data_IF_186910199270
#
_entry.id   IF_186910199270
#
_cell.length_a   1.000
_cell.length_b   1.000
_cell.length_c   1.000
_cell.angle_alpha   90.00
_cell.angle_beta   90.00
_cell.angle_gamma   90.00
#
_symmetry.space_group_name_H-M   'P 1'
#
loop_
_entity.id
_entity.type
_entity.pdbx_description
1 polymer ?
#
# COMPACT_ATOMS: atom_id res chain seq x y z
N UNK A 1 -17.20 7.71 -14.59
CA UNK A 1 -17.89 8.68 -13.96
C UNK A 1 -17.80 8.91 -12.35
N UNK A 2 -17.71 9.30 -11.73
CA UNK A 2 -17.62 9.43 -10.13
C UNK A 2 -18.80 9.97 -9.48
N UNK A 3 -19.81 10.97 -9.86
CA UNK A 3 -21.07 11.04 -9.66
C UNK A 3 -21.21 11.55 -7.71
N UNK A 4 -19.93 11.99 -7.23
CA UNK A 4 -19.86 12.44 -5.97
C UNK A 4 -19.98 11.61 -4.53
N UNK A 5 -19.80 10.37 -5.51
CA UNK A 5 -19.37 9.18 -4.49
C UNK A 5 -18.19 8.70 -4.17
N UNK A 6 -18.24 9.65 -3.23
CA UNK A 6 -16.74 10.09 -2.47
C UNK A 6 -16.57 8.20 -1.89
N UNK A 7 -17.01 7.92 -0.90
CA UNK A 7 -16.32 6.18 -0.20
C UNK A 7 -16.77 5.54 -1.31
N UNK A 8 -17.45 5.06 -2.31
CA UNK A 8 -17.47 4.23 -3.53
C UNK A 8 -15.90 4.58 -4.00
N UNK A 9 -15.37 6.29 -4.12
CA UNK A 9 -14.01 6.79 -5.42
C UNK A 9 -13.20 5.98 -3.98
N UNK A 10 -13.54 6.38 -3.07
CA UNK A 10 -11.75 6.04 -2.31
C UNK A 10 -11.53 4.11 -2.23
N UNK A 11 -12.55 3.84 -2.18
CA UNK A 11 -12.71 2.08 -2.10
C UNK A 11 -11.79 1.59 -3.02
N UNK A 12 -12.29 2.49 -4.62
CA UNK A 12 -11.63 2.03 -6.06
C UNK A 12 -10.28 2.63 -5.67
N UNK A 13 -9.59 3.58 -5.20
CA UNK A 13 -8.53 3.69 -5.34
C UNK A 13 -7.54 2.77 -4.07
N UNK A 14 -8.30 2.53 -2.84
CA UNK A 14 -7.71 1.64 -1.88
C UNK A 14 -7.20 0.33 -2.71
N UNK A 15 -7.83 -0.05 -3.18
CA UNK A 15 -7.60 -1.59 -4.09
C UNK A 15 -6.73 -1.51 -5.41
N UNK A 16 -6.82 -0.08 -5.88
CA UNK A 16 -6.11 0.10 -7.09
C UNK A 16 -6.73 -0.54 -7.75
N UNK A 17 -7.93 -0.03 -8.13
CA UNK A 17 -9.40 -0.82 -8.95
C UNK A 17 -9.35 -2.79 -9.66
N UNK A 18 -8.41 -3.37 -8.19
CA UNK A 18 -8.33 -4.71 -7.85
C UNK A 18 -7.12 -5.03 -8.55
N UNK A 19 -5.70 -4.11 -8.64
CA UNK A 19 -4.82 -4.34 -9.57
C UNK A 19 -3.74 -4.93 -7.50
N UNK A 20 -3.95 -4.90 -6.90
CA UNK A 20 -3.46 -5.10 -5.52
C UNK A 20 -3.73 -6.36 -5.26
N UNK A 21 -5.00 -6.62 -5.53
CA UNK A 21 -5.48 -8.24 -5.26
C UNK A 21 -4.77 -9.07 -6.24
N UNK A 22 -4.29 -8.74 -7.70
CA UNK A 22 -3.91 -9.40 -8.76
C UNK A 22 -2.04 -9.30 -8.92
N UNK A 23 -1.84 -8.27 -8.38
CA UNK A 23 -0.17 -8.44 -7.82
C UNK A 23 -0.01 -9.24 -6.16
N UNK A 24 -0.84 -9.58 -4.98
CA UNK A 24 -0.67 -10.25 -4.48
C UNK A 24 -0.58 -11.74 -4.73
N UNK A 25 -1.86 -11.81 -5.50
CA UNK A 25 -2.06 -13.27 -5.95
C UNK A 25 -0.75 -13.73 -7.23
N UNK A 26 -0.52 -13.05 -7.90
CA UNK A 26 1.31 -12.83 -9.11
C UNK A 26 2.33 -13.26 -8.06
N UNK A 27 3.06 -12.82 -6.96
CA UNK A 27 3.99 -11.88 -6.31
C UNK A 27 3.84 -13.49 -5.13
N UNK A 28 2.67 -14.22 -4.47
CA UNK A 28 2.69 -15.14 -3.56
C UNK A 28 2.36 -16.18 -3.68
N UNK A 29 1.17 -16.80 -5.04
CA UNK A 29 0.89 -17.51 -5.71
C UNK A 29 0.06 -18.53 -4.46
N UNK A 30 0.72 -19.94 -4.80
CA UNK A 30 0.39 -20.99 -3.60
C UNK A 30 1.08 -20.63 -2.79
N UNK A 31 2.04 -20.05 -2.01
CA UNK A 31 2.71 -19.80 -1.05
C UNK A 31 1.99 -19.09 0.13
N UNK A 32 1.15 -18.53 -0.32
CA UNK A 32 -0.06 -18.35 0.72
C UNK A 32 -1.40 -18.78 0.28
N UNK A 33 -2.28 -19.18 1.60
CA UNK A 33 -3.70 -19.18 1.36
C UNK A 33 -4.36 -18.30 0.85
N UNK A 34 -5.69 -18.78 0.49
CA UNK A 34 -6.66 -17.49 -0.28
C UNK A 34 -7.15 -16.97 0.92
N UNK A 35 -7.10 -17.39 2.08
CA UNK A 35 -7.54 -16.46 3.51
C UNK A 35 -6.39 -15.47 3.53
N UNK A 36 -5.13 -16.15 3.51
CA UNK A 36 -3.94 -15.19 3.77
C UNK A 36 -3.66 -13.57 3.20
N UNK A 37 -4.08 -14.36 1.80
CA UNK A 37 -4.21 -13.60 0.35
C UNK A 37 -4.92 -12.38 0.52
N UNK A 38 -6.13 -12.72 1.31
CA UNK A 38 -7.41 -12.04 1.86
C UNK A 38 -7.17 -11.05 2.54
N UNK A 39 -6.29 -11.13 3.82
CA UNK A 39 -6.07 -10.50 4.87
C UNK A 39 -5.04 -9.87 4.58
N UNK A 40 -4.50 -10.18 3.78
CA UNK A 40 -2.82 -9.24 3.74
C UNK A 40 -3.67 -7.94 2.46
N UNK A 41 -4.69 -8.21 1.87
CA UNK A 41 -5.31 -6.93 0.85
C UNK A 41 -6.23 -6.43 1.57
N UNK A 42 -7.04 -7.29 2.78
CA UNK A 42 -7.65 -5.73 3.46
C UNK A 42 -6.25 -5.38 4.52
N UNK A 43 -5.76 -5.58 4.84
CA UNK A 43 -4.22 -4.69 5.63
C UNK A 43 -4.15 -3.48 4.35
N UNK A 44 -3.68 -4.12 3.51
CA UNK A 44 -3.16 -3.18 2.30
C UNK A 44 -4.32 -2.15 2.30
N UNK A 45 -5.55 -2.35 1.70
CA UNK A 45 -6.96 -1.48 1.62
C UNK A 45 -6.89 -0.06 2.76
N UNK A 46 -6.93 -1.02 3.79
CA UNK A 46 -7.73 -0.63 5.80
C UNK A 46 -6.54 -0.64 7.07
N UNK A 47 -5.11 -0.46 6.74
CA UNK A 47 -4.18 -0.67 7.62
C UNK A 47 -4.42 -0.41 8.85
N UNK A 48 -5.06 0.89 9.29
CA UNK A 48 -5.17 1.21 10.79
C UNK A 48 -6.35 0.53 11.42
N UNK A 49 -7.19 0.10 10.55
CA UNK A 49 -8.80 -0.55 10.85
C UNK A 49 -8.17 -2.10 11.00
N UNK A 50 -7.63 -2.50 10.07
CA UNK A 50 -7.03 -4.10 10.37
C UNK A 50 -5.89 -4.30 11.49
N UNK A 51 -4.96 -3.41 12.16
CA UNK A 51 -4.05 -3.28 12.49
C UNK A 51 -4.88 -2.97 13.97
N UNK A 52 -6.06 -2.74 14.35
CA UNK A 52 -6.92 -2.07 15.61
C UNK A 52 -7.39 -3.59 16.08
N UNK A 53 -8.19 -4.51 14.84
CA UNK A 53 -8.56 -5.79 14.79
C UNK A 53 -7.47 -6.40 15.26
N UNK A 54 -6.21 -6.39 14.73
CA UNK A 54 -5.45 -7.63 15.11
C UNK A 54 -4.74 -7.72 16.08
N UNK A 55 -4.60 -6.39 16.89
CA UNK A 55 -3.94 -6.23 18.07
C UNK A 55 -5.41 -6.68 18.75
N UNK A 56 -6.54 -6.74 19.31
CA UNK A 56 -7.46 -7.25 19.73
C UNK A 56 -7.54 -9.06 20.01
N UNK A 57 -6.99 -9.59 18.86
CA UNK A 57 -7.27 -10.83 18.95
C UNK A 57 -6.03 -11.60 18.52
N UNK A 58 -4.90 -11.07 18.04
CA UNK A 58 -3.39 -11.63 17.72
C UNK A 58 -2.86 -12.30 19.56
N UNK A 59 -2.97 -13.44 19.54
CA UNK A 59 -1.99 -14.01 20.54
C UNK A 59 -0.54 -13.77 20.70
N UNK A 60 -0.05 -13.66 19.08
CA UNK A 60 1.32 -13.74 19.07
C UNK A 60 2.10 -12.60 17.96
N UNK A 61 2.36 -11.44 18.56
CA UNK A 61 1.56 -9.90 18.01
C UNK A 61 3.03 -9.85 17.17
N UNK A 62 4.73 -10.04 17.70
CA UNK A 62 5.80 -10.32 17.64
C UNK A 62 6.17 -10.72 15.82
N UNK A 63 5.33 -12.00 16.08
CA UNK A 63 5.54 -13.29 15.17
C UNK A 63 4.75 -12.64 13.74
N UNK A 64 3.22 -11.54 14.22
CA UNK A 64 2.46 -11.44 13.08
C UNK A 64 2.95 -10.41 12.56
N UNK A 65 3.95 -9.26 13.09
CA UNK A 65 4.27 -7.91 12.47
C UNK A 65 5.38 -8.96 11.47
N UNK A 66 6.20 -9.28 12.19
CA UNK A 66 7.51 -9.61 11.66
C UNK A 66 6.79 -10.28 9.99
N UNK A 67 6.34 -11.15 10.33
CA UNK A 67 5.66 -12.40 9.11
C UNK A 67 5.00 -11.27 7.66
N UNK A 68 4.17 -10.47 8.68
CA UNK A 68 3.27 -9.08 7.78
C UNK A 68 4.16 -7.92 7.14
N UNK A 69 5.43 -7.85 8.08
CA UNK A 69 6.56 -7.30 7.21
C UNK A 69 7.40 -7.17 6.53
N UNK A 70 7.57 -8.75 6.48
CA UNK A 70 7.97 -9.71 5.35
C UNK A 70 7.50 -9.69 3.96
N UNK A 71 6.06 -9.93 4.57
CA UNK A 71 5.27 -10.23 3.41
C UNK A 71 5.05 -8.82 2.16
N UNK A 72 4.82 -7.66 2.90
CA UNK A 72 4.31 -6.28 2.51
C UNK A 72 6.05 -5.79 2.16
N UNK A 73 6.87 -5.73 2.41
CA UNK A 73 8.36 -5.61 1.76
C UNK A 73 8.59 -6.33 0.39
N UNK A 74 8.34 -7.50 0.20
CA UNK A 74 8.68 -8.37 -0.90
C UNK A 74 7.35 -8.20 -2.13
N UNK A 75 6.04 -7.09 -1.47
CA UNK A 75 5.05 -6.66 -2.42
C UNK A 75 5.78 -4.94 -2.93
N UNK A 76 6.40 -4.51 -1.88
CA UNK A 76 6.55 -3.28 -2.25
C UNK A 76 7.61 -3.61 -3.35
N UNK A 77 8.86 -4.48 -3.01
CA UNK A 77 9.69 -4.59 -4.06
C UNK A 77 9.06 -5.09 -5.44
N UNK A 78 8.42 -5.80 -5.50
CA UNK A 78 7.93 -6.07 -7.05
C UNK A 78 7.09 -5.20 -7.53
N UNK A 79 5.90 -4.12 -6.56
CA UNK A 79 5.54 -2.93 -7.47
C UNK A 79 6.29 -1.65 -7.65
N UNK A 80 7.77 -1.61 -6.98
CA UNK A 80 8.49 -0.43 -7.28
C UNK A 80 9.53 -1.14 -8.57
N UNK A 81 9.46 -2.22 -8.96
CA UNK A 81 10.57 -2.81 -9.76
C UNK A 81 10.09 -2.24 -11.23
N UNK A 82 9.23 -2.03 -11.72
CA UNK A 82 8.52 -1.08 -12.47
C UNK A 82 9.22 0.39 -12.60
N UNK A 83 9.90 0.97 -12.06
CA UNK A 83 9.80 2.43 -11.47
C UNK A 83 11.12 2.69 -11.71
N UNK A 84 11.74 3.86 -11.83
CA UNK A 84 13.27 4.34 -11.80
C UNK A 84 12.88 4.85 -10.13
N UNK A 85 14.62 4.58 -9.73
CA UNK A 85 14.75 5.08 -8.17
C UNK A 85 14.45 6.57 -7.93
N UNK A 86 14.67 7.62 -8.90
CA UNK A 86 13.87 8.46 -8.74
C UNK A 86 12.83 8.74 -8.21
N UNK A 87 11.57 7.75 -9.43
CA UNK A 87 10.38 7.92 -9.33
C UNK A 87 9.40 7.80 -8.07
N UNK A 88 10.24 6.21 -7.33
CA UNK A 88 9.93 5.46 -5.88
C UNK A 88 10.28 6.54 -4.79
N UNK A 89 11.83 7.28 -5.07
CA UNK A 89 12.32 8.19 -3.97
C UNK A 89 10.78 9.10 -3.89
N UNK A 90 10.23 9.83 -4.54
CA UNK A 90 9.08 10.37 -4.56
C UNK A 90 8.15 9.93 -3.92
N UNK A 91 7.61 8.87 -4.21
CA UNK A 91 6.61 8.44 -3.48
C UNK A 91 6.55 8.05 -1.77
N UNK A 92 8.19 7.71 -1.62
CA UNK A 92 8.41 7.61 -0.19
C UNK A 92 7.50 8.40 1.22
N UNK A 93 6.78 7.74 2.06
CA UNK A 93 6.92 8.16 3.35
C UNK A 93 7.92 8.87 3.71
N UNK A 94 7.68 10.02 4.19
CA UNK A 94 9.13 11.05 4.69
C UNK A 94 10.18 10.51 5.84
N UNK A 95 8.78 9.82 6.72
CA UNK A 95 9.32 9.59 8.11
C UNK A 95 10.55 8.36 7.58
N UNK A 96 9.83 7.18 7.07
CA UNK A 96 10.31 6.24 6.81
C UNK A 96 11.41 5.82 5.29
N UNK A 97 11.42 7.25 5.04
CA UNK A 97 12.41 6.69 3.73
C UNK A 97 13.37 6.51 3.35
N UNK A 98 14.22 6.95 3.94
CA UNK A 98 15.93 5.81 4.28
C UNK A 98 15.61 4.43 4.50
N UNK A 99 15.05 4.17 5.92
CA UNK A 99 15.16 2.24 5.80
C UNK A 99 13.99 1.60 4.71
N UNK A 100 13.11 2.33 4.11
CA UNK A 100 12.02 1.84 3.38
C UNK A 100 13.40 1.75 1.69
N UNK A 101 14.19 2.77 1.40
CA UNK A 101 15.23 2.99 0.64
C UNK A 101 16.12 1.66 0.61
N UNK A 102 16.17 1.34 1.56
CA UNK A 102 17.08 0.63 1.71
C UNK A 102 16.88 -1.23 1.74
N UNK A 103 15.61 -1.39 2.14
CA UNK A 103 14.66 -2.64 1.95
C UNK A 103 14.21 -2.74 0.62
N UNK A 104 14.19 -2.14 -0.16
CA UNK A 104 13.96 -2.03 -1.91
C UNK A 104 14.97 -2.23 -2.74
N UNK A 105 16.00 -1.41 -2.52
CA UNK A 105 17.42 -1.48 -3.17
C UNK A 105 18.25 -2.37 -2.81
N UNK A 106 18.25 -3.16 -1.99
CA UNK A 106 19.26 -4.10 -1.37
C UNK A 106 18.54 -5.49 -1.84
N UNK A 107 19.34 -5.79 -3.22
CA UNK A 107 18.87 -7.28 -3.34
C UNK A 107 19.69 -7.91 -2.36
N UNK A 108 18.52 -9.18 -1.94
CA UNK A 108 18.75 -10.22 -1.45
C UNK A 108 19.32 -11.52 -1.82
N UNK A 109 20.87 -11.10 -2.57
CA UNK A 109 21.28 -12.40 -3.38
C UNK A 109 22.96 -12.40 -2.15
N UNK A 110 22.56 -11.49 -1.19
CA UNK A 110 23.37 -12.06 -0.46
C UNK A 110 23.72 -12.58 0.80
N UNK A 111 24.43 -13.28 1.58
CA UNK A 111 23.67 -14.26 2.45
C UNK A 111 23.75 -12.92 3.88
N UNK A 112 24.57 -12.03 3.87
CA UNK A 112 24.54 -10.80 5.11
C UNK A 112 23.71 -9.96 4.88
N UNK A 113 22.94 -10.06 3.65
CA UNK A 113 21.94 -8.74 3.65
C UNK A 113 20.64 -9.40 4.27
N UNK A 114 20.26 -10.67 4.32
CA UNK A 114 19.07 -11.20 5.17
C UNK A 114 19.36 -10.91 6.45
N UNK A 115 20.34 -11.13 7.13
CA UNK A 115 20.49 -11.11 8.21
C UNK A 115 20.14 -9.52 8.82
N UNK A 116 20.51 -8.26 7.80
CA UNK A 116 20.56 -7.26 8.34
C UNK A 116 19.20 -6.86 8.32
N UNK A 117 18.50 -6.87 7.00
CA UNK A 117 17.17 -6.74 7.09
C UNK A 117 16.72 -7.88 8.23
N UNK A 118 16.18 -8.62 8.27
CA UNK A 118 15.72 -9.25 10.03
C UNK A 118 16.36 -8.31 11.06
N UNK A 119 17.27 -7.45 11.03
CA UNK A 119 18.07 -6.89 12.11
C UNK A 119 17.11 -5.70 12.30
N UNK A 120 17.20 -4.59 10.67
CA UNK A 120 15.71 -4.10 10.04
C UNK A 120 14.51 -3.99 10.80
N UNK A 121 13.77 -5.26 10.71
CA UNK A 121 12.26 -5.53 11.46
C UNK A 121 12.16 -5.70 12.54
N UNK A 122 13.28 -6.58 13.01
CA UNK A 122 13.38 -6.66 14.71
C UNK A 122 13.65 -5.35 15.57
N UNK A 123 14.37 -4.72 15.02
CA UNK A 123 14.28 -2.84 15.03
C UNK A 123 12.93 -2.20 15.42
N UNK A 124 12.36 -2.48 14.50
CA UNK A 124 10.86 -1.39 13.85
C UNK A 124 10.04 -2.20 15.02
N UNK A 125 9.75 -3.72 15.12
CA UNK A 125 8.98 -4.04 16.25
C UNK A 125 9.44 -3.89 17.33
N UNK A 126 10.55 -3.76 18.03
CA UNK A 126 11.21 -3.94 19.51
C UNK A 126 10.97 -2.55 19.62
N UNK A 127 10.77 -1.36 19.05
CA UNK A 127 10.79 0.00 19.46
C UNK A 127 9.24 0.49 19.29
N UNK A 128 8.31 -0.58 18.89
CA UNK A 128 7.04 0.04 18.67
C UNK A 128 6.71 0.48 17.78
N UNK A 129 7.49 0.31 16.49
CA UNK A 129 6.96 1.36 15.30
C UNK A 129 6.05 0.18 14.31
N UNK A 130 5.69 -0.72 14.73
CA UNK A 130 5.82 -1.95 13.40
C UNK A 130 4.11 -1.17 13.13
N UNK A 131 3.36 -0.44 13.76
CA UNK A 131 1.68 -0.56 13.42
C UNK A 131 2.41 0.78 11.83
N UNK A 132 3.04 1.96 12.82
CA UNK A 132 3.10 3.37 11.50
C UNK A 132 4.13 2.61 10.70
N UNK A 133 5.11 1.81 10.46
CA UNK A 133 5.78 1.56 9.66
C UNK A 133 4.52 0.40 8.08
N UNK A 134 4.19 -0.46 8.65
CA UNK A 134 2.81 -1.14 8.03
C UNK A 134 2.42 -0.31 7.33
N UNK A 135 1.75 0.83 7.91
CA UNK A 135 0.96 1.44 7.57
C UNK A 135 1.00 2.59 6.43
N UNK A 136 2.33 2.77 6.73
CA UNK A 136 3.34 3.59 5.34
C UNK A 136 3.49 2.51 4.24
N UNK A 137 4.15 1.17 4.46
CA UNK A 137 4.47 0.48 3.42
C UNK A 137 2.99 -0.09 2.29
N UNK A 138 1.84 0.13 3.28
CA UNK A 138 0.54 0.07 2.59
C UNK A 138 0.10 0.68 1.69
N UNK A 139 0.04 2.37 2.43
CA UNK A 139 0.15 3.58 1.32
C UNK A 139 1.15 3.75 0.22
N UNK A 140 2.11 3.08 0.72
CA UNK A 140 3.14 3.18 -0.46
C UNK A 140 2.71 2.37 -1.51
N UNK A 141 2.20 0.76 -1.37
CA UNK A 141 1.83 -0.14 -2.34
C UNK A 141 0.61 0.43 -3.06
N UNK A 142 -0.06 1.15 -2.51
CA UNK A 142 -1.26 1.84 -2.89
C UNK A 142 -0.81 2.59 -3.98
N UNK A 143 0.31 3.26 -3.61
CA UNK A 143 0.39 4.40 -4.68
C UNK A 143 1.48 4.23 -5.61
N UNK A 144 2.39 2.87 -5.17
CA UNK A 144 2.77 2.60 -6.70
C UNK A 144 2.30 1.64 -7.21
N UNK A 145 0.97 1.25 -7.53
CA UNK A 145 0.05 0.08 -7.98
C UNK A 145 -0.13 0.98 -8.76
N UNK A 146 -0.53 2.59 -9.31
CA UNK A 146 -1.45 3.27 -9.59
C UNK A 146 -0.37 4.37 -10.08
N UNK A 147 0.03 3.96 -11.56
CA UNK A 147 0.64 5.14 -12.33
C UNK A 147 -0.03 5.99 -12.42
N UNK A 148 -1.25 6.18 -12.91
CA UNK A 148 -1.71 7.31 -13.81
C UNK A 148 -3.56 7.16 -13.29
N UNK A 149 -4.66 8.15 -12.57
CA UNK A 149 -5.36 7.79 -12.77
C UNK A 149 -6.09 8.23 -13.48
N UNK A 150 -6.96 8.01 -14.08
CA UNK A 150 -8.16 8.74 -15.42
C UNK A 150 -9.37 9.00 -15.15
N UNK A 151 -10.05 9.84 -15.16
CA UNK A 151 -11.13 10.49 -14.35
C UNK A 151 -12.31 10.72 -15.72
N UNK A 152 -13.33 10.33 -16.04
CA UNK A 152 -13.67 10.07 -17.08
C UNK A 152 -14.86 11.12 -16.92
N UNK A 153 -14.51 12.13 -16.13
CA UNK A 153 -15.52 13.22 -15.92
C UNK A 153 -17.15 12.69 -14.20
N UNK A 154 -17.98 13.82 -14.65
CA UNK A 154 -18.89 13.97 -14.20
C UNK A 154 -18.74 13.06 -12.19
N UNK A 155 -18.19 14.46 -12.04
CA UNK A 155 -17.60 14.49 -10.32
C UNK A 155 -18.80 15.46 -9.90
N UNK A 156 -19.28 16.23 -9.99
CA UNK A 156 -20.03 16.87 -9.33
C UNK A 156 -21.85 16.78 -9.43
N UNK A 157 -22.08 16.63 -9.90
CA UNK A 157 -23.56 15.66 -10.24
C UNK A 157 -23.82 14.57 -9.42
N UNK A 158 -25.12 14.72 -8.90
CA UNK A 158 -26.08 13.18 -7.55
C UNK A 158 -24.98 13.64 -6.15
N UNK A 159 -23.77 12.64 -6.26
CA UNK A 159 -23.50 12.76 -4.87
C UNK A 159 -23.25 14.30 -3.69
N UNK A 160 -22.82 13.54 -2.75
CA UNK A 160 -23.29 14.60 -1.76
C UNK A 160 -21.79 14.72 -1.14
N UNK A 161 -20.04 14.29 -2.10
CA UNK A 161 -18.75 14.11 -1.73
C UNK A 161 -17.97 14.48 -2.83
N UNK A 162 -18.42 15.68 -3.84
CA UNK A 162 -17.45 16.39 -5.08
C UNK A 162 -16.12 16.62 -4.36
N UNK A 163 -16.64 17.36 -3.07
CA UNK A 163 -15.35 18.46 -2.70
C UNK A 163 -14.31 17.41 -1.92
N UNK A 164 -14.76 16.32 -1.15
CA UNK A 164 -13.81 15.22 -1.03
C UNK A 164 -12.97 14.66 -1.62
N UNK A 165 -13.96 14.52 -3.16
CA UNK A 165 -12.56 13.84 -3.97
C UNK A 165 -12.14 14.37 -4.63
N UNK A 166 -12.33 16.16 -4.63
CA UNK A 166 -11.35 16.67 -5.23
C UNK A 166 -10.12 17.36 -4.17
N UNK A 167 -10.61 16.93 -3.35
CA UNK A 167 -9.62 17.00 -1.95
C UNK A 167 -8.53 16.07 -2.25
N UNK A 168 -8.73 14.50 -2.53
CA UNK A 168 -8.39 13.54 -2.99
C UNK A 168 -6.96 13.96 -4.30
N UNK A 169 -7.91 14.14 -5.25
CA UNK A 169 -7.22 14.66 -6.56
C UNK A 169 -5.97 15.89 -6.37
N UNK A 170 -6.14 16.77 -5.53
CA UNK A 170 -5.55 17.68 -5.45
C UNK A 170 -3.89 17.00 -4.99
N UNK A 171 -4.50 16.03 -4.19
CA UNK A 171 -3.39 15.34 -3.39
C UNK A 171 -2.64 14.32 -4.18
N UNK A 172 -3.30 13.93 -5.38
CA UNK A 172 -2.84 12.80 -5.42
C UNK A 172 -1.55 13.07 -6.75
N UNK A 173 -0.67 11.40 -6.83
CA UNK A 173 0.55 12.13 -7.20
C UNK A 173 0.59 11.98 -8.45
N UNK A 174 -0.44 11.36 -9.61
CA UNK A 174 -0.60 12.10 -11.27
C UNK A 174 -2.10 11.53 -11.42
N UNK A 175 -2.46 12.43 -12.22
CA UNK A 175 -4.33 12.04 -12.58
C UNK A 175 -4.40 13.25 -13.83
N UNK A 176 -5.49 12.50 -14.25
CA UNK A 176 -6.10 13.39 -15.71
C UNK A 176 -7.42 13.50 -15.39
N UNK A 177 -8.41 14.18 -16.15
CA UNK A 177 -10.12 14.40 -16.24
C UNK A 177 -9.94 14.74 -17.96
N UNK A 178 -11.21 13.92 -18.04
CA UNK A 178 -12.11 14.07 -19.31
C UNK A 178 -13.42 14.32 -18.92
N UNK A 179 -13.84 15.09 -19.82
CA UNK A 179 -14.74 15.97 -20.01
C UNK A 179 -15.88 15.24 -19.88
N UNK A 180 -16.85 14.70 -18.88
CA UNK A 180 -18.22 14.39 -18.80
C UNK A 180 -18.98 14.96 -19.53
N UNK A 181 -20.55 13.83 -19.61
CA UNK A 181 -21.62 14.35 -20.91
C UNK A 181 -22.48 15.06 -20.06
N UNK A 182 -22.41 16.04 -19.26
CA UNK A 182 -23.62 17.17 -18.39
C UNK A 182 -22.68 18.28 -18.21
#
# INVERSE_FOLDING_TARGET
DLHGEYEAFQHVLRNASGAIKRKVKEVFGDTLSEQEKKDLCTLIYYPEQKLHLIKAHESDLDNWYLTTLNRLVTLCQNVSSKYTRSKVNKALPKEFSYIIQELLHESTILPNKQAYVGVIMDTIISTRRADAFITALCYLIQRLTIDCLHILGDIFDRGNGPHHIMDILCDYHNWDIQWGNH
#
